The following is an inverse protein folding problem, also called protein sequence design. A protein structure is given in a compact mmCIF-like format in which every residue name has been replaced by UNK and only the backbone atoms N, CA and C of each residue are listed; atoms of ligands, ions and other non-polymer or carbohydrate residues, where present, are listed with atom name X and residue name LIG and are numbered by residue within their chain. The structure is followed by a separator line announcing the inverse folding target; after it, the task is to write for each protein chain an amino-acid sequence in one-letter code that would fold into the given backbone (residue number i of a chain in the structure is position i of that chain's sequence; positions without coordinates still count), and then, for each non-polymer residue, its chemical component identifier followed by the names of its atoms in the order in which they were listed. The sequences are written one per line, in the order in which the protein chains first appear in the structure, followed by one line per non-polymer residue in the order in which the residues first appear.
data_IF_486661637098
#
_entry.id   IF_486661637098
#
_cell.length_a   1.000
_cell.length_b   1.000
_cell.length_c   1.000
_cell.angle_alpha   90.00
_cell.angle_beta   90.00
_cell.angle_gamma   90.00
#
_symmetry.space_group_name_H-M   'P 1'
#
loop_
_entity.id
_entity.type
_entity.pdbx_description
1 polymer ?
#
# COMPACT_ATOMS: atom_id res chain seq x y z
N UNK A 1 -20.05 -33.87 36.59
CA UNK A 1 -19.04 -33.34 36.14
C UNK A 1 -18.84 -31.77 35.69
N UNK A 2 -18.77 -30.91 36.45
CA UNK A 2 -18.93 -29.48 35.88
C UNK A 2 -17.96 -28.71 35.69
N UNK A 3 -17.55 -28.81 34.54
CA UNK A 3 -16.05 -28.22 33.93
C UNK A 3 -16.59 -26.75 33.66
N UNK A 4 -15.88 -26.03 34.93
CA UNK A 4 -15.67 -24.79 34.93
C UNK A 4 -14.15 -23.63 33.98
N UNK A 5 -14.91 -23.09 33.18
CA UNK A 5 -13.75 -21.81 32.27
C UNK A 5 -13.39 -20.71 33.01
N UNK A 6 -11.98 -21.19 33.72
CA UNK A 6 -11.52 -19.55 33.67
C UNK A 6 -11.53 -18.87 32.95
N UNK A 7 -11.30 -17.50 32.22
CA UNK A 7 -11.01 -16.48 31.59
C UNK A 7 -9.46 -15.82 31.77
N UNK A 8 -8.63 -15.87 30.84
CA UNK A 8 -7.07 -15.73 30.89
C UNK A 8 -7.31 -13.96 30.97
N UNK A 9 -6.42 -13.16 31.56
CA UNK A 9 -6.63 -12.00 31.49
C UNK A 9 -5.65 -11.46 30.89
N UNK A 10 -6.03 -10.18 29.48
CA UNK A 10 -4.81 -9.99 28.86
C UNK A 10 -4.00 -8.87 29.27
N UNK A 11 -2.78 -8.85 29.77
CA UNK A 11 -1.92 -7.56 29.90
C UNK A 11 -1.18 -6.93 29.05
N UNK A 12 -1.86 -5.61 28.55
CA UNK A 12 -2.09 -4.63 27.96
C UNK A 12 -0.53 -4.19 28.77
N UNK A 13 0.12 -4.04 27.50
CA UNK A 13 1.64 -3.66 27.43
C UNK A 13 1.83 -1.43 27.13
N UNK A 14 2.17 -1.02 27.74
CA UNK A 14 2.40 0.57 27.27
C UNK A 14 3.66 0.44 26.47
N UNK A 15 3.29 1.85 26.04
CA UNK A 15 4.30 2.56 25.22
C UNK A 15 5.88 2.60 26.01
N UNK A 16 6.95 2.09 24.72
CA UNK A 16 8.28 2.51 25.20
C UNK A 16 9.39 3.85 24.91
N UNK A 17 9.06 4.40 25.78
CA UNK A 17 10.19 5.99 25.00
C UNK A 17 11.78 5.55 24.73
N UNK A 18 11.81 6.41 24.04
CA UNK A 18 12.51 6.65 23.02
C UNK A 18 14.06 7.28 24.25
N UNK A 19 15.27 6.48 23.89
CA UNK A 19 16.54 7.15 24.25
C UNK A 19 17.50 7.78 23.41
N UNK A 20 18.10 8.59 23.14
CA UNK A 20 18.39 9.53 21.73
C UNK A 20 20.20 9.04 21.85
N UNK A 21 20.61 9.05 20.89
CA UNK A 21 22.07 8.44 20.60
C UNK A 21 23.34 9.01 21.35
N UNK A 22 24.01 8.47 21.68
CA UNK A 22 25.39 8.63 22.13
C UNK A 22 26.44 8.70 21.20
N UNK A 23 27.32 9.82 21.61
CA UNK A 23 28.20 10.12 20.33
C UNK A 23 29.69 9.26 20.71
N UNK A 24 30.04 9.30 19.28
CA UNK A 24 31.17 8.91 18.91
C UNK A 24 32.53 9.46 18.68
N UNK A 25 33.26 9.31 19.55
CA UNK A 25 34.96 10.25 18.93
C UNK A 25 35.65 9.32 18.02
N UNK A 26 37.19 10.22 17.46
CA UNK A 26 37.69 9.86 16.45
C UNK A 26 38.48 8.86 16.58
N UNK A 27 38.61 8.42 15.52
CA UNK A 27 40.08 6.95 15.34
C UNK A 27 41.06 7.99 14.18
N UNK A 28 42.25 8.06 14.31
CA UNK A 28 43.48 8.64 14.39
C UNK A 28 43.93 7.21 13.83
N UNK A 29 44.86 7.05 12.35
CA UNK A 29 46.23 6.65 12.03
C UNK A 29 46.11 5.58 10.79
N UNK A 30 46.75 6.14 10.12
CA UNK A 30 47.96 5.37 9.47
C UNK A 30 48.03 3.69 8.43
N UNK A 31 47.90 3.75 7.17
CA UNK A 31 49.69 3.17 6.87
C UNK A 31 49.26 3.19 5.26
N UNK A 32 50.04 3.45 4.52
CA UNK A 32 50.02 3.57 2.89
C UNK A 32 50.50 2.42 2.43
N UNK A 33 50.60 2.42 1.22
CA UNK A 33 50.93 2.44 -0.20
C UNK A 33 50.33 0.48 -0.60
N UNK A 34 50.07 0.68 -1.97
CA UNK A 34 50.80 0.14 -3.22
C UNK A 34 49.69 0.46 -5.19
N UNK A 35 50.69 0.86 -5.75
CA UNK A 35 50.17 1.41 -7.07
C UNK A 35 50.20 -0.05 -7.90
N UNK A 36 49.49 -0.18 -8.85
CA UNK A 36 49.60 -0.83 -10.26
C UNK A 36 48.74 -0.02 -11.26
N UNK A 37 49.64 0.47 -12.44
CA UNK A 37 48.87 1.27 -13.60
C UNK A 37 47.88 -0.01 -14.15
N UNK A 38 46.65 0.35 -14.98
CA UNK A 38 46.39 -0.09 -16.16
C UNK A 38 46.43 1.23 -17.61
N UNK A 39 47.02 1.22 -18.68
CA UNK A 39 46.44 2.20 -19.70
C UNK A 39 45.73 1.29 -20.03
N UNK A 40 44.45 1.85 -20.67
CA UNK A 40 43.90 1.46 -22.02
C UNK A 40 43.88 2.87 -22.40
N UNK A 41 44.26 3.09 -24.10
CA UNK A 41 44.00 4.13 -24.66
C UNK A 41 42.49 3.78 -25.39
N UNK A 42 41.93 4.81 -25.76
CA UNK A 42 41.26 4.70 -27.25
C UNK A 42 40.72 6.31 -27.80
N UNK A 43 41.02 6.48 -28.85
CA UNK A 43 40.87 7.99 -29.55
C UNK A 43 39.71 8.67 -29.62
N UNK A 44 40.14 9.88 -29.59
CA UNK A 44 38.91 10.86 -30.22
C UNK A 44 37.89 10.66 -31.48
N UNK A 45 36.82 10.46 -31.24
CA UNK A 45 35.98 11.31 -32.49
C UNK A 45 34.75 12.11 -32.11
N UNK A 46 34.86 13.44 -33.04
CA UNK A 46 34.51 14.49 -32.85
C UNK A 46 33.63 14.36 -34.32
N UNK A 47 32.32 15.11 -34.05
CA UNK A 47 31.26 16.28 -34.63
C UNK A 47 30.17 15.78 -34.31
N UNK A 48 29.82 17.50 -34.65
CA UNK A 48 28.10 17.69 -34.61
C UNK A 48 27.43 17.58 -33.50
N UNK A 49 27.33 18.58 -32.42
CA UNK A 49 25.79 19.11 -32.07
C UNK A 49 25.61 21.14 -32.66
N UNK A 50 24.99 21.62 -32.93
CA UNK A 50 25.19 23.50 -32.92
C UNK A 50 24.46 24.13 -31.83
N UNK A 51 25.71 25.18 -31.52
CA UNK A 51 25.25 26.21 -30.98
C UNK A 51 23.52 26.31 -31.00
N UNK A 52 22.77 26.99 -29.79
CA UNK A 52 22.00 28.11 -29.59
C UNK A 52 22.82 28.90 -28.67
N UNK A 53 23.06 29.96 -28.99
CA UNK A 53 23.09 31.36 -28.07
C UNK A 53 22.44 31.82 -27.58
N UNK A 54 22.50 32.52 -26.64
CA UNK A 54 21.00 32.88 -25.64
C UNK A 54 21.93 33.42 -23.99
N UNK A 55 22.84 34.35 -23.86
CA UNK A 55 23.23 35.35 -22.80
C UNK A 55 21.97 36.17 -22.45
N UNK A 56 21.24 36.25 -21.58
CA UNK A 56 21.09 37.82 -20.76
C UNK A 56 21.68 37.43 -18.79
N UNK A 57 23.02 38.44 -18.66
CA UNK A 57 22.58 39.05 -17.75
C UNK A 57 22.35 38.91 -16.39
N UNK A 58 23.35 38.55 -15.08
CA UNK A 58 23.24 38.51 -13.77
C UNK A 58 23.40 40.07 -13.18
N UNK A 59 22.05 40.75 -12.79
CA UNK A 59 22.22 41.97 -12.17
C UNK A 59 22.29 41.11 -10.47
N UNK A 60 23.71 41.53 -9.87
CA UNK A 60 23.30 41.99 -8.22
C UNK A 60 23.42 42.92 -7.59
N UNK A 61 22.74 42.81 -6.87
CA UNK A 61 22.77 44.57 -5.82
C UNK A 61 22.05 43.92 -4.57
N UNK A 62 23.56 44.10 -3.53
CA UNK A 62 23.06 44.05 -2.14
C UNK A 62 22.59 45.39 -1.31
N UNK A 63 21.85 44.99 0.14
CA UNK A 63 22.32 45.61 1.06
C UNK A 63 21.41 46.34 1.85
N UNK A 64 21.47 46.10 3.09
CA UNK A 64 21.19 46.97 4.34
C UNK A 64 20.08 46.71 5.30
N UNK A 65 20.31 45.78 6.29
CA UNK A 65 20.09 46.61 7.96
C UNK A 65 18.94 47.13 8.39
N UNK A 66 18.77 46.51 9.43
CA UNK A 66 17.64 47.30 10.59
C UNK A 66 17.03 46.27 11.73
N UNK A 67 17.64 46.44 12.92
CA UNK A 67 16.71 45.18 13.91
C UNK A 67 15.73 46.28 14.49
N UNK A 68 15.16 45.64 15.23
CA UNK A 68 13.65 45.56 16.39
C UNK A 68 13.89 44.79 17.11
N UNK A 69 14.31 45.27 18.42
CA UNK A 69 13.73 44.53 19.54
C UNK A 69 12.76 45.17 20.28
N UNK A 70 12.26 44.77 21.22
CA UNK A 70 11.41 44.83 22.61
C UNK A 70 10.51 43.59 23.07
N UNK A 71 10.45 43.03 24.39
CA UNK A 71 8.95 43.14 25.42
C UNK A 71 9.13 41.74 25.78
N UNK A 72 9.40 41.56 26.45
CA UNK A 72 9.47 40.60 27.64
C UNK A 72 8.90 41.20 28.41
N UNK A 73 7.43 40.24 29.26
CA UNK A 73 6.98 40.78 30.80
C UNK A 73 6.16 39.42 31.06
N UNK A 74 6.92 39.02 32.02
CA UNK A 74 6.55 37.82 32.81
C UNK A 74 5.87 38.45 34.20
N UNK A 75 4.78 38.09 34.81
CA UNK A 75 3.79 38.52 36.03
C UNK A 75 2.99 37.73 35.78
N UNK A 76 2.20 36.57 36.92
CA UNK A 76 3.00 35.93 38.32
C UNK A 76 2.24 35.16 38.88
N UNK A 77 2.89 34.57 39.80
CA UNK A 77 2.66 33.07 40.66
C UNK A 77 1.36 34.20 41.12
N UNK A 78 0.22 32.68 42.04
CA UNK A 78 -0.26 33.47 43.34
C UNK A 78 -1.23 32.00 44.11
N UNK A 79 -0.52 31.47 45.17
CA UNK A 79 -1.04 30.43 45.61
C UNK A 79 -1.84 30.71 46.57
N UNK A 80 -2.46 29.09 47.09
CA UNK A 80 -3.74 28.62 48.05
C UNK A 80 -4.61 28.67 48.06
N UNK A 81 -5.07 27.39 48.45
CA UNK A 81 -6.40 26.94 49.41
C UNK A 81 -6.34 25.93 49.20
N UNK A 82 -6.47 25.04 50.34
CA UNK A 82 -6.34 23.82 51.09
C UNK A 82 -7.90 23.23 51.44
N UNK A 83 -8.49 21.80 50.86
CA UNK A 83 -9.15 20.93 51.56
C UNK A 83 -10.63 21.26 52.45
N UNK A 84 -11.85 20.34 52.06
CA UNK A 84 -11.73 19.16 52.41
C UNK A 84 -12.42 18.23 51.46
N UNK A 85 -12.21 16.89 51.39
CA UNK A 85 -13.08 15.74 50.90
C UNK A 85 -14.05 15.52 51.71
N UNK A 86 -15.55 15.14 50.77
CA UNK A 86 -15.96 13.80 51.78
C UNK A 86 -16.39 12.98 50.31
N UNK A 87 -16.18 11.97 51.28
CA UNK A 87 -16.22 10.32 50.95
C UNK A 87 -17.88 10.14 50.54
N UNK A 88 -17.81 9.20 49.19
CA UNK A 88 -19.49 7.72 49.85
C UNK A 88 -20.77 8.61 49.15
N UNK A 89 -20.76 8.02 48.05
CA UNK A 89 -21.69 6.74 47.87
C UNK A 89 -22.22 6.11 46.26
N UNK A 90 -22.15 5.08 45.87
CA UNK A 90 -22.41 5.10 44.96
C UNK A 90 -23.51 4.85 44.23
N UNK A 91 -23.60 4.83 42.46
CA UNK A 91 -24.59 4.05 42.24
C UNK A 91 -24.04 3.62 40.58
N UNK A 92 -24.19 1.52 40.91
CA UNK A 92 -23.56 0.97 39.49
C UNK A 92 -24.25 1.62 37.92
N UNK A 93 -23.44 2.31 37.55
CA UNK A 93 -23.73 2.54 36.08
C UNK A 93 -22.79 1.63 35.11
N UNK A 94 -23.33 0.72 35.18
CA UNK A 94 -23.28 -0.57 34.49
C UNK A 94 -22.63 0.64 32.88
N UNK A 95 -21.71 1.28 32.14
CA UNK A 95 -21.51 1.46 31.31
C UNK A 95 -21.18 0.01 30.36
N UNK A 96 -22.12 -0.74 29.60
CA UNK A 96 -22.26 -1.14 29.49
C UNK A 96 -20.89 -0.81 27.60
N UNK A 97 -19.84 -1.55 27.67
CA UNK A 97 -19.02 -0.81 26.51
C UNK A 97 -19.57 -1.06 24.96
N UNK A 98 -20.74 -0.51 24.65
CA UNK A 98 -21.30 -0.35 23.47
C UNK A 98 -20.22 0.02 22.65
N UNK A 99 -19.42 -0.94 22.00
CA UNK A 99 -18.52 -1.32 21.05
C UNK A 99 -19.50 0.01 19.98
N UNK A 100 -18.50 0.78 19.92
CA UNK A 100 -19.19 2.01 18.71
C UNK A 100 -19.10 1.09 17.18
N UNK A 101 -19.85 0.16 17.21
CA UNK A 101 -20.32 0.41 15.63
C UNK A 101 -20.38 1.69 15.74
N UNK A 102 -20.30 2.53 14.62
CA UNK A 102 -20.04 3.32 13.67
C UNK A 102 -21.42 3.33 13.00
N UNK A 103 -22.44 3.41 13.19
CA UNK A 103 -23.98 3.08 12.82
C UNK A 103 -24.02 3.77 11.70
N UNK A 104 -23.61 3.20 10.20
CA UNK A 104 -23.34 3.94 8.63
C UNK A 104 -24.66 4.75 9.01
N UNK A 105 -24.79 5.69 8.21
CA UNK A 105 -26.29 6.27 8.09
C UNK A 105 -27.20 5.66 6.65
N UNK A 106 -28.33 5.96 6.64
CA UNK A 106 -29.59 5.56 6.22
C UNK A 106 -29.82 4.93 4.91
N UNK A 107 -28.57 4.69 4.46
CA UNK A 107 -28.47 4.50 3.10
C UNK A 107 -28.79 2.79 3.07
N UNK A 108 -28.98 2.40 1.58
CA UNK A 108 -29.90 1.13 1.55
C UNK A 108 -29.34 -0.22 1.82
N UNK A 109 -29.10 -0.93 2.50
CA UNK A 109 -28.03 -2.27 2.08
C UNK A 109 -27.33 -3.01 0.75
N UNK A 110 -26.64 -2.96 1.20
CA UNK A 110 -25.53 -2.98 -0.20
C UNK A 110 -24.13 -2.82 -0.32
N UNK A 111 -23.50 -3.06 -1.27
CA UNK A 111 -22.30 -2.45 -1.67
C UNK A 111 -22.03 -1.43 -2.87
N UNK A 112 -21.80 -0.50 -2.67
CA UNK A 112 -21.49 0.80 -4.29
C UNK A 112 -20.13 -0.01 -5.33
N UNK A 113 -20.66 0.09 -6.13
CA UNK A 113 -19.91 -0.48 -7.57
C UNK A 113 -18.78 1.16 -7.66
N UNK A 114 -17.29 0.15 -7.64
CA UNK A 114 -16.24 1.19 -8.77
C UNK A 114 -15.82 0.30 -10.36
N UNK A 115 -15.68 1.63 -10.66
CA UNK A 115 -15.22 1.04 -11.92
C UNK A 115 -13.78 2.01 -12.71
N UNK A 116 -12.91 1.94 -13.44
CA UNK A 116 -12.69 2.48 -14.29
C UNK A 116 -13.22 3.30 -15.97
N UNK A 117 -13.67 4.64 -16.09
CA UNK A 117 -14.13 4.82 -17.32
C UNK A 117 -13.23 4.18 -18.84
N UNK A 118 -14.36 3.51 -19.39
CA UNK A 118 -13.82 2.97 -20.81
C UNK A 118 -12.92 4.04 -21.69
N UNK A 119 -13.54 5.29 -21.94
CA UNK A 119 -13.41 6.46 -22.18
C UNK A 119 -11.92 7.35 -21.87
N UNK A 120 -11.42 7.79 -22.51
CA UNK A 120 -10.45 8.47 -21.77
C UNK A 120 -11.10 10.23 -21.81
N UNK A 121 -10.16 11.15 -20.96
CA UNK A 121 -11.10 12.49 -20.56
C UNK A 121 -9.32 13.84 -21.23
N UNK A 122 -9.13 14.48 -20.94
CA UNK A 122 -8.19 15.23 -21.06
C UNK A 122 -8.75 16.61 -19.91
N UNK A 123 -8.02 16.26 -18.90
CA UNK A 123 -8.28 17.05 -17.34
C UNK A 123 -8.30 17.87 -17.46
N UNK A 124 -7.21 18.76 -18.74
CA UNK A 124 -7.27 20.26 -18.50
C UNK A 124 -8.24 21.06 -19.22
N UNK A 125 -8.84 20.02 -20.00
CA UNK A 125 -10.69 20.59 -20.45
C UNK A 125 -11.90 19.40 -20.00
N UNK A 126 -11.73 18.83 -18.52
CA UNK A 126 -12.68 18.75 -17.66
C UNK A 126 -13.40 20.04 -17.41
N UNK A 127 -12.70 21.23 -17.07
CA UNK A 127 -13.10 22.35 -16.84
C UNK A 127 -13.20 22.23 -15.12
N UNK A 128 -14.26 21.23 -14.19
CA UNK A 128 -14.22 21.05 -12.85
C UNK A 128 -14.33 19.63 -12.78
N UNK A 129 -14.40 19.59 -11.31
CA UNK A 129 -14.55 17.64 -10.56
C UNK A 129 -15.86 17.91 -11.12
N UNK A 130 -17.22 18.34 -10.71
CA UNK A 130 -18.81 18.20 -11.33
C UNK A 130 -18.85 18.33 -12.60
N UNK A 131 -17.79 18.18 -13.72
CA UNK A 131 -17.98 17.74 -14.92
C UNK A 131 -17.19 16.47 -15.21
N UNK A 132 -16.37 16.09 -14.29
CA UNK A 132 -15.73 14.87 -14.10
C UNK A 132 -16.58 13.82 -13.74
N UNK A 133 -17.37 14.15 -12.58
CA UNK A 133 -19.02 13.33 -12.09
C UNK A 133 -19.93 13.05 -13.43
N UNK A 134 -20.07 14.24 -13.89
CA UNK A 134 -20.89 13.70 -15.44
C UNK A 134 -20.67 13.35 -16.13
N UNK A 135 -19.65 12.84 -16.14
CA UNK A 135 -18.62 11.37 -17.01
C UNK A 135 -18.51 10.28 -16.66
N UNK A 136 -18.71 10.04 -15.34
CA UNK A 136 -18.56 8.83 -14.41
C UNK A 136 -20.30 8.38 -14.79
N UNK A 137 -21.30 9.15 -14.52
CA UNK A 137 -22.77 9.04 -14.64
C UNK A 137 -22.87 9.00 -15.72
N UNK A 138 -22.46 9.83 -16.97
CA UNK A 138 -22.62 9.31 -18.08
C UNK A 138 -22.12 7.99 -18.41
N UNK A 139 -20.68 7.32 -18.31
CA UNK A 139 -20.53 5.82 -18.62
C UNK A 139 -21.47 4.91 -17.55
N UNK A 140 -21.18 5.43 -16.48
CA UNK A 140 -22.60 3.80 -15.81
C UNK A 140 -23.89 4.07 -16.32
N UNK A 141 -24.42 4.94 -16.84
CA UNK A 141 -26.04 5.19 -17.45
C UNK A 141 -25.28 4.63 -18.79
N UNK A 142 -24.55 4.53 -19.85
CA UNK A 142 -24.09 3.54 -20.55
C UNK A 142 -24.10 2.33 -20.71
N UNK A 143 -23.15 1.51 -19.61
CA UNK A 143 -23.33 0.52 -19.13
C UNK A 143 -24.23 -0.34 -18.17
N UNK A 144 -25.72 0.46 -17.93
CA UNK A 144 -27.15 0.33 -17.67
C UNK A 144 -26.77 0.27 -16.16
N UNK A 145 -26.04 0.68 -15.47
CA UNK A 145 -25.57 0.89 -14.26
C UNK A 145 -26.59 1.64 -13.40
N UNK A 146 -27.20 1.10 -12.72
CA UNK A 146 -28.35 2.24 -11.65
C UNK A 146 -27.51 2.71 -10.67
N UNK A 147 -27.82 4.03 -10.07
CA UNK A 147 -27.20 5.06 -9.40
C UNK A 147 -26.62 6.16 -9.94
N UNK A 148 -25.64 6.53 -8.38
CA UNK A 148 -25.33 7.78 -8.28
C UNK A 148 -23.72 7.89 -8.52
N UNK A 149 -23.12 8.07 -9.94
CA UNK A 149 -21.60 7.49 -9.80
C UNK A 149 -21.21 8.91 -9.92
N UNK A 150 -20.02 9.35 -8.91
CA UNK A 150 -19.27 10.52 -8.57
C UNK A 150 -17.75 10.21 -9.40
N UNK A 151 -16.60 11.02 -9.77
CA UNK A 151 -15.21 10.87 -9.83
C UNK A 151 -14.10 10.76 -8.75
N UNK A 152 -13.71 9.31 -8.67
CA UNK A 152 -12.99 9.93 -7.55
C UNK A 152 -11.82 11.25 -7.75
N UNK A 153 -11.90 11.77 -7.18
CA UNK A 153 -11.23 12.78 -8.10
C UNK A 153 -11.15 14.31 -7.05
N UNK A 154 -9.86 14.90 -6.55
CA UNK A 154 -9.64 16.00 -5.62
C UNK A 154 -9.43 17.56 -6.63
N UNK A 155 -10.01 18.81 -6.16
CA UNK A 155 -9.74 19.62 -6.51
C UNK A 155 -8.58 20.49 -5.83
N UNK A 156 -8.67 21.41 -6.17
CA UNK A 156 -6.93 22.38 -5.73
C UNK A 156 -7.79 22.92 -3.85
N UNK A 157 -8.54 22.45 -3.25
CA UNK A 157 -9.65 22.46 -2.25
C UNK A 157 -9.97 21.67 -1.51
N UNK A 158 -10.51 20.25 -1.96
CA UNK A 158 -11.25 19.49 -1.47
C UNK A 158 -10.42 18.35 -2.31
N UNK A 159 -10.17 17.34 -0.71
CA UNK A 159 -9.59 15.88 -1.36
C UNK A 159 -10.65 15.21 -1.89
N UNK A 160 -10.46 13.99 -2.65
CA UNK A 160 -11.63 13.34 -3.18
C UNK A 160 -12.24 12.60 -2.35
N UNK A 161 -11.83 12.26 -0.92
CA UNK A 161 -12.09 11.47 -0.13
C UNK A 161 -13.74 12.17 0.95
N UNK A 162 -13.36 13.45 1.13
CA UNK A 162 -14.60 14.15 1.83
C UNK A 162 -15.79 14.34 1.04
N UNK A 163 -15.52 13.60 -0.27
CA UNK A 163 -16.53 13.57 -1.11
C UNK A 163 -17.77 12.59 -0.88
N UNK A 164 -17.05 11.75 -0.16
CA UNK A 164 -18.01 10.32 -0.16
C UNK A 164 -18.10 10.01 0.91
N UNK A 165 -18.89 9.56 2.00
CA UNK A 165 -19.38 8.96 3.02
C UNK A 165 -18.28 7.90 3.15
N UNK A 166 -18.35 7.78 4.73
CA UNK A 166 -16.81 7.43 5.47
C UNK A 166 -17.07 5.61 5.58
N UNK A 167 -18.42 5.45 5.30
CA UNK A 167 -18.43 3.95 5.92
C UNK A 167 -19.15 2.90 4.51
N UNK A 168 -19.03 3.20 3.08
CA UNK A 168 -19.29 2.61 2.02
C UNK A 168 -18.50 2.24 1.56
N UNK A 169 -18.70 0.69 1.26
CA UNK A 169 -17.93 -0.31 0.64
C UNK A 169 -17.89 -0.22 -0.91
N UNK A 170 -16.90 -0.28 -1.73
CA UNK A 170 -16.63 -0.63 -2.79
C UNK A 170 -16.29 -2.04 -3.05
N UNK A 171 -17.08 -2.67 -4.07
CA UNK A 171 -16.84 -3.80 -4.99
C UNK A 171 -16.74 -3.19 -6.30
N UNK A 172 -15.46 -4.24 -7.00
CA UNK A 172 -15.50 -3.85 -8.53
C UNK A 172 -16.43 -4.24 -9.15
N UNK A 173 -16.72 -4.25 -10.70
CA UNK A 173 -17.39 -5.28 -11.46
C UNK A 173 -17.37 -6.71 -11.45
N UNK A 174 -16.38 -7.41 -11.02
CA UNK A 174 -16.29 -8.62 -10.86
C UNK A 174 -16.85 -9.45 -9.21
N UNK A 175 -17.16 -8.44 -8.80
CA UNK A 175 -18.00 -8.73 -7.38
C UNK A 175 -16.81 -8.71 -6.25
N UNK A 176 -15.44 -9.04 -6.72
CA UNK A 176 -14.51 -8.42 -5.82
C UNK A 176 -14.09 -7.64 -4.93
N UNK A 177 -13.58 -7.26 -3.81
CA UNK A 177 -14.02 -6.10 -2.75
C UNK A 177 -12.97 -4.76 -3.60
N UNK A 178 -12.90 -4.18 -3.30
CA UNK A 178 -12.22 -3.20 -3.62
C UNK A 178 -11.56 -2.16 -2.76
N UNK A 179 -12.37 -1.78 -1.87
CA UNK A 179 -12.09 -1.19 0.02
C UNK A 179 -13.29 -1.08 0.72
N UNK A 180 -13.47 -1.42 2.31
CA UNK A 180 -14.56 -1.71 2.72
C UNK A 180 -14.73 -0.26 3.70
N UNK A 181 -14.34 0.77 3.46
CA UNK A 181 -14.42 1.58 3.88
C UNK A 181 -13.56 2.72 2.84
N UNK A 182 -14.05 4.36 3.35
CA UNK A 182 -12.80 5.45 2.04
C UNK A 182 -11.57 6.13 2.88
N UNK A 183 -11.39 5.67 4.56
CA UNK A 183 -10.89 6.14 4.80
C UNK A 183 -9.74 4.73 5.26
N UNK A 184 -9.70 3.57 4.90
CA UNK A 184 -9.16 2.57 4.76
C UNK A 184 -8.70 2.54 2.95
N UNK A 185 -9.14 3.33 2.36
CA UNK A 185 -8.55 3.47 0.56
C UNK A 185 -7.90 4.59 0.93
N UNK A 186 -7.71 5.89 1.68
CA UNK A 186 -7.01 6.81 1.89
C UNK A 186 -5.75 6.47 2.33
N UNK A 187 -6.04 5.98 3.85
CA UNK A 187 -4.64 5.01 4.65
C UNK A 187 -4.03 3.95 3.92
N UNK A 188 -4.48 3.11 3.31
CA UNK A 188 -3.48 2.06 3.10
C UNK A 188 -3.74 1.80 1.17
N UNK A 189 -4.92 2.41 0.70
CA UNK A 189 -5.36 2.09 -0.37
C UNK A 189 -6.34 0.93 -0.88
N UNK A 190 -6.58 0.45 -2.10
CA UNK A 190 -7.55 -0.91 -2.70
C UNK A 190 -6.91 -2.17 -1.80
N UNK A 191 -7.98 -2.55 -1.63
CA UNK A 191 -7.67 -4.60 -1.32
C UNK A 191 -7.56 -4.88 -2.82
N UNK A 192 -8.17 -5.05 -4.20
CA UNK A 192 -7.43 -4.99 -5.37
C UNK A 192 -7.31 -4.43 -5.95
N UNK A 193 -7.19 -4.28 -7.51
CA UNK A 193 -6.43 -3.46 -8.34
C UNK A 193 -7.67 -3.16 -9.15
N UNK A 194 -8.16 -2.17 -9.49
CA UNK A 194 -8.88 -1.50 -10.49
C UNK A 194 -9.27 -1.63 -11.44
N UNK A 195 -8.94 -3.14 -12.32
CA UNK A 195 -8.84 -3.46 -13.54
C UNK A 195 -10.39 -2.90 -14.56
N UNK A 196 -11.11 -3.04 -13.72
CA UNK A 196 -12.23 -3.05 -14.70
C UNK A 196 -12.90 -1.21 -15.04
N UNK A 197 -13.32 -1.12 -16.54
CA UNK A 197 -14.45 -0.44 -16.93
C UNK A 197 -15.73 -0.88 -16.93
N UNK A 198 -16.66 0.21 -16.55
CA UNK A 198 -18.14 0.20 -16.68
C UNK A 198 -18.90 -0.89 -17.36
N UNK A 199 -18.23 -2.00 -18.61
CA UNK A 199 -18.96 -2.77 -19.13
C UNK A 199 -18.51 -3.92 -18.75
N UNK A 200 -17.63 -3.68 -17.56
CA UNK A 200 -16.87 -4.97 -16.75
C UNK A 200 -15.27 -5.50 -17.50
N UNK A 201 -15.37 -4.74 -18.53
CA UNK A 201 -13.83 -5.21 -19.85
C UNK A 201 -12.53 -5.30 -18.61
N UNK A 202 -11.94 -5.50 -18.68
CA UNK A 202 -10.73 -5.54 -18.22
C UNK A 202 -9.59 -4.87 -19.09
N UNK A 203 -9.14 -3.85 -17.95
CA UNK A 203 -8.18 -2.75 -19.14
C UNK A 203 -6.80 -3.29 -18.96
N UNK A 204 -6.03 -2.50 -20.02
CA UNK A 204 -4.80 -2.71 -20.54
C UNK A 204 -3.96 -2.64 -19.00
N UNK A 205 -3.03 -3.48 -18.99
CA UNK A 205 -2.30 -2.66 -17.38
C UNK A 205 -1.58 -1.43 -17.61
N UNK A 206 -1.00 -0.84 -16.93
CA UNK A 206 -0.85 0.26 -16.05
C UNK A 206 -1.57 1.71 -16.77
N UNK A 207 -2.76 1.14 -17.11
CA UNK A 207 -4.09 1.92 -17.16
C UNK A 207 -4.07 3.40 -16.73
N UNK A 208 -3.45 4.90 -16.57
CA UNK A 208 -3.47 5.65 -15.80
C UNK A 208 -4.96 6.14 -15.56
N UNK A 209 -5.06 6.45 -14.36
CA UNK A 209 -6.44 6.79 -13.68
C UNK A 209 -6.10 8.28 -12.86
N UNK A 210 -6.74 9.01 -13.56
CA UNK A 210 -6.84 10.36 -12.30
C UNK A 210 -7.60 10.55 -11.08
N UNK A 211 -6.55 11.30 -10.41
CA UNK A 211 -7.43 11.31 -8.82
C UNK A 211 -7.38 12.38 -8.28
N UNK A 212 -5.61 12.58 -8.46
CA UNK A 212 -5.19 14.31 -7.84
C UNK A 212 -5.21 14.06 -6.64
N UNK A 213 -5.02 13.20 -6.08
CA UNK A 213 -4.83 12.76 -4.51
C UNK A 213 -3.31 12.57 -4.16
N UNK A 214 -2.69 12.93 -3.23
CA UNK A 214 -1.35 12.80 -2.35
C UNK A 214 -1.70 11.69 -1.49
N UNK A 215 -2.04 10.29 -2.24
CA UNK A 215 -1.99 9.00 -1.46
C UNK A 215 -3.40 9.69 -0.73
N UNK A 216 -4.54 9.67 -1.02
CA UNK A 216 -5.54 9.80 -0.56
C UNK A 216 -6.08 10.97 0.10
N UNK A 217 -4.86 12.19 0.79
CA UNK A 217 -5.13 12.68 1.89
C UNK A 217 -4.96 14.52 1.84
N UNK A 218 -4.19 14.70 0.50
CA UNK A 218 -4.13 15.73 0.04
C UNK A 218 -4.35 15.87 -1.30
N UNK A 219 -5.19 17.19 -1.77
CA UNK A 219 -4.86 17.94 -2.72
C UNK A 219 -4.00 18.25 -3.45
N UNK A 220 -3.60 18.21 -4.75
CA UNK A 220 -2.77 19.09 -5.70
C UNK A 220 -3.24 20.39 -5.21
N UNK A 221 -2.12 21.36 -5.10
CA UNK A 221 -2.94 22.92 -4.97
C UNK A 221 -3.98 23.36 -5.96
N UNK A 222 -3.39 23.23 -7.15
CA UNK A 222 -4.18 23.75 -8.72
C UNK A 222 -3.85 22.51 -9.85
N UNK A 223 -4.50 21.79 -9.86
CA UNK A 223 -4.34 20.46 -10.92
C UNK A 223 -4.77 21.05 -12.12
N UNK A 224 -4.19 21.33 -13.17
CA UNK A 224 -4.44 21.76 -14.67
C UNK A 224 -5.30 23.31 -14.65
N UNK A 225 -4.82 24.43 -13.59
CA UNK A 225 -5.82 25.37 -13.55
C UNK A 225 -7.37 25.02 -12.57
N UNK A 226 -7.66 24.12 -12.38
CA UNK A 226 -8.79 23.97 -12.00
C UNK A 226 -9.29 22.81 -12.91
N UNK A 227 -8.64 21.71 -13.55
CA UNK A 227 -8.83 21.76 -14.63
C UNK A 227 -9.34 22.11 -15.98
N UNK A 228 -8.69 23.30 -15.80
CA UNK A 228 -9.26 24.43 -17.11
C UNK A 228 -8.39 24.65 -17.86
N UNK A 229 -7.21 23.88 -17.75
CA UNK A 229 -6.21 24.89 -18.71
C UNK A 229 -5.17 23.14 -19.19
N UNK A 230 -5.03 22.97 -20.02
CA UNK A 230 -3.84 22.05 -20.98
C UNK A 230 -2.66 21.84 -20.57
N UNK A 231 -1.89 22.97 -19.75
CA UNK A 231 -1.08 23.16 -19.48
C UNK A 231 -0.69 23.27 -17.81
N UNK A 232 0.29 22.60 -17.33
CA UNK A 232 0.57 22.37 -16.14
C UNK A 232 1.21 20.53 -15.96
N UNK A 233 1.43 20.41 -14.33
CA UNK A 233 0.47 18.76 -14.09
C UNK A 233 -0.23 18.42 -13.53
N UNK A 234 -0.80 17.18 -13.82
CA UNK A 234 -1.61 16.17 -12.90
C UNK A 234 -0.79 15.69 -12.31
N UNK A 235 -1.35 15.27 -11.00
CA UNK A 235 -1.26 13.55 -9.97
C UNK A 235 -2.15 12.70 -11.16
N UNK A 236 -1.77 11.84 -10.92
CA UNK A 236 -2.35 10.08 -11.33
C UNK A 236 -2.02 8.99 -10.41
N UNK A 237 -3.05 8.04 -10.28
CA UNK A 237 -2.64 6.91 -10.24
C UNK A 237 -2.75 5.64 -11.46
N UNK A 238 -2.35 4.39 -11.18
CA UNK A 238 -2.60 3.20 -12.32
C UNK A 238 -3.68 2.24 -11.69
N UNK A 239 -4.41 1.65 -12.33
CA UNK A 239 -5.52 0.97 -12.16
C UNK A 239 -5.13 -0.50 -11.64
N UNK A 240 -3.81 -0.65 -12.16
CA UNK A 240 -3.26 -2.33 -11.72
C UNK A 240 -2.34 -1.97 -10.19
N UNK A 241 -2.50 -1.51 -9.86
CA UNK A 241 -1.62 -0.90 -8.67
C UNK A 241 -2.95 -0.88 -7.45
N UNK A 242 -2.09 -1.65 -6.31
CA UNK A 242 -3.04 -1.44 -4.93
C UNK A 242 -1.87 -0.83 -3.86
N UNK A 243 -2.90 -0.85 -3.05
CA UNK A 243 -2.29 0.85 -1.93
C UNK A 243 -2.08 1.82 -2.92
N UNK A 244 -1.73 2.88 -1.90
CA UNK A 244 -1.34 4.38 -1.83
C UNK A 244 -1.11 4.60 -3.42
N UNK A 245 -0.20 3.65 -4.05
CA UNK A 245 0.24 3.72 -5.08
C UNK A 245 -0.71 4.31 -6.39
N UNK A 246 -2.06 3.96 -6.23
CA UNK A 246 -3.21 3.48 -6.68
C UNK A 246 -3.96 5.07 -7.38
N UNK A 247 -3.49 5.99 -6.54
CA UNK A 247 -3.80 7.17 -6.24
C UNK A 247 -2.77 7.95 -6.62
N UNK A 248 -1.45 7.72 -6.60
CA UNK A 248 -0.63 9.19 -6.66
C UNK A 248 0.63 8.45 -6.83
N UNK A 249 0.99 7.65 -8.19
CA UNK A 249 2.37 7.07 -8.98
C UNK A 249 3.29 8.16 -9.57
N UNK A 250 2.36 8.96 -9.89
CA UNK A 250 3.26 9.69 -11.31
C UNK A 250 2.79 11.24 -12.11
N UNK A 251 3.31 11.95 -11.80
CA UNK A 251 2.83 13.20 -12.12
C UNK A 251 2.94 13.02 -14.06
N UNK A 252 2.07 14.10 -14.65
CA UNK A 252 1.83 14.04 -16.41
C UNK A 252 1.14 15.30 -16.42
N UNK A 253 1.26 15.49 -17.83
CA UNK A 253 1.24 16.41 -18.44
C UNK A 253 -0.58 16.93 -18.61
N UNK A 254 -0.95 18.22 -18.31
CA UNK A 254 -2.64 18.27 -18.64
C UNK A 254 -3.55 18.08 -19.65
N UNK A 255 -2.56 18.10 -20.20
CA UNK A 255 -3.35 17.92 -21.86
C UNK A 255 -2.90 16.14 -22.35
N UNK A 256 -2.55 15.37 -21.40
CA UNK A 256 -2.02 13.61 -21.43
C UNK A 256 -3.80 13.18 -21.29
N UNK A 257 -4.63 12.32 -22.46
CA UNK A 257 -5.28 11.69 -21.98
C UNK A 257 -5.29 10.41 -20.58
N UNK A 258 -6.64 10.39 -20.06
CA UNK A 258 -6.31 9.78 -18.80
C UNK A 258 -7.53 8.90 -18.23
N UNK A 259 -7.92 8.40 -17.53
CA UNK A 259 -9.33 7.80 -17.44
C UNK A 259 -9.77 8.16 -16.14
N UNK A 260 -10.88 7.99 -15.74
CA UNK A 260 -11.71 8.28 -14.23
C UNK A 260 -12.08 7.18 -13.58
N UNK A 261 -11.65 7.28 -12.32
CA UNK A 261 -11.82 6.27 -11.27
C UNK A 261 -13.73 6.59 -10.89
N UNK A 262 -14.36 5.81 -10.82
CA UNK A 262 -16.06 5.95 -10.70
C UNK A 262 -16.79 5.41 -10.13
N UNK A 263 -17.02 6.14 -8.99
CA UNK A 263 -17.43 5.69 -7.50
C UNK A 263 -18.97 5.71 -7.40
N UNK A 264 -19.78 4.56 -6.96
CA UNK A 264 -21.12 5.09 -6.76
C UNK A 264 -20.98 5.19 -4.99
N UNK A 265 -22.13 6.37 -5.13
CA UNK A 265 -22.45 6.85 -3.41
C UNK A 265 -23.97 6.69 -3.10
N UNK A 266 -24.77 5.41 -3.01
CA UNK A 266 -25.96 5.16 -3.10
C UNK A 266 -26.22 4.06 -1.83
N UNK A 267 -24.78 3.86 -1.41
CA UNK A 267 -25.00 2.49 -0.24
C UNK A 267 -23.64 3.09 0.70
N UNK A 268 -24.32 2.89 2.05
CA UNK A 268 -23.10 2.74 3.21
C UNK A 268 -23.69 1.20 4.13
N UNK A 269 -23.16 0.41 3.24
CA UNK A 269 -23.43 -0.73 3.71
C UNK A 269 -22.06 -1.83 3.86
N UNK A 270 -21.53 -2.16 4.77
CA UNK A 270 -20.20 -2.49 5.38
C UNK A 270 -19.76 -4.06 3.42
N UNK A 271 -18.93 -4.00 3.95
CA UNK A 271 -18.06 -4.90 2.62
C UNK A 271 -18.28 -6.23 3.23
N UNK A 272 -19.43 -6.89 2.75
CA UNK A 272 -19.63 -8.29 2.90
C UNK A 272 -18.46 -8.74 2.03
N UNK A 273 -17.71 -9.39 2.83
CA UNK A 273 -16.83 -10.50 2.06
C UNK A 273 -17.28 -12.01 2.26
N UNK A 274 -17.21 -12.69 1.21
CA UNK A 274 -17.40 -14.58 1.31
C UNK A 274 -16.16 -14.97 1.97
N UNK A 275 -16.44 -15.63 2.87
CA UNK A 275 -15.55 -16.90 3.81
C UNK A 275 -14.75 -17.45 2.18
N UNK A 276 -13.45 -17.28 2.83
CA UNK A 276 -12.77 -17.90 1.81
C UNK A 276 -12.63 -19.79 1.09
N UNK A 277 -12.78 -20.01 -0.15
CA UNK A 277 -13.49 -21.65 -0.21
C UNK A 277 -12.39 -22.28 -0.73
N UNK A 278 -11.26 -23.14 0.10
CA UNK A 278 -10.46 -23.85 -0.47
C UNK A 278 -9.48 -23.34 0.32
N UNK A 279 -8.07 -23.30 -0.47
CA UNK A 279 -6.61 -23.27 0.73
C UNK A 279 -6.83 -21.75 0.34
N UNK A 280 -6.21 -21.66 1.62
CA UNK A 280 -5.92 -20.07 2.11
C UNK A 280 -4.04 -19.21 1.93
N UNK A 281 -3.80 -18.35 1.26
CA UNK A 281 -2.49 -17.87 1.37
C UNK A 281 -3.24 -16.17 1.61
N UNK A 282 -1.94 -15.83 2.79
CA UNK A 282 -1.83 -14.59 3.27
C UNK A 282 -0.22 -14.07 2.87
N UNK A 283 -0.58 -12.70 3.62
CA UNK A 283 0.96 -12.19 3.61
C UNK A 283 1.16 -11.61 5.16
N UNK A 284 2.49 -12.47 5.27
CA UNK A 284 2.74 -11.99 7.32
C UNK A 284 2.52 -10.09 7.13
N UNK A 285 2.02 -10.32 8.39
CA UNK A 285 2.12 -8.53 8.93
C UNK A 285 3.62 -9.05 9.83
N UNK A 286 4.18 -9.40 10.39
CA UNK A 286 5.26 -9.69 10.60
C UNK A 286 6.73 -9.84 10.00
N UNK A 287 7.49 -8.41 9.92
CA UNK A 287 8.54 -9.00 8.96
C UNK A 287 9.84 -9.97 9.63
N UNK A 288 10.05 -10.68 9.18
CA UNK A 288 11.71 -11.44 9.30
C UNK A 288 12.53 -11.32 8.82
N UNK A 289 14.05 -11.47 9.41
CA UNK A 289 15.16 -11.76 8.64
C UNK A 289 15.18 -13.05 8.43
N UNK A 290 16.23 -13.52 7.47
CA UNK A 290 16.59 -14.51 7.52
C UNK A 290 17.76 -14.89 9.08
N UNK A 291 17.85 -16.24 9.14
CA UNK A 291 18.76 -16.98 10.39
C UNK A 291 18.53 -18.31 10.10
N UNK A 292 20.26 -18.90 10.93
CA UNK A 292 20.67 -20.02 11.14
C UNK A 292 19.00 -21.07 10.65
N UNK A 293 17.97 -21.23 11.28
CA UNK A 293 16.47 -22.12 11.21
C UNK A 293 16.43 -22.00 10.22
N UNK A 294 17.40 -21.35 8.59
CA UNK A 294 16.70 -21.51 7.39
C UNK A 294 15.09 -21.05 7.24
N UNK A 295 14.33 -21.65 6.31
CA UNK A 295 13.14 -21.73 5.86
C UNK A 295 12.52 -22.53 6.69
N UNK A 296 12.22 -22.93 7.77
CA UNK A 296 11.94 -23.60 8.78
C UNK A 296 11.14 -22.32 9.71
N UNK A 297 12.34 -21.76 10.03
CA UNK A 297 11.74 -20.42 10.63
C UNK A 297 11.02 -19.44 10.38
N UNK A 298 11.00 -18.93 8.19
CA UNK A 298 10.11 -18.17 7.88
C UNK A 298 8.88 -19.52 7.89
N UNK A 299 8.63 -20.83 7.72
CA UNK A 299 7.48 -21.53 7.75
C UNK A 299 6.56 -21.46 9.56
N UNK A 300 7.62 -21.33 10.30
CA UNK A 300 6.99 -21.46 11.93
C UNK A 300 6.31 -19.89 11.77
N UNK A 301 7.14 -18.91 11.46
CA UNK A 301 6.09 -17.66 11.85
C UNK A 301 4.87 -17.97 10.61
N UNK A 302 5.07 -18.09 9.19
CA UNK A 302 3.38 -18.38 8.35
C UNK A 302 2.37 -19.25 9.34
N UNK A 303 2.89 -20.42 9.93
CA UNK A 303 2.11 -21.15 10.79
C UNK A 303 1.65 -20.71 12.14
N UNK A 304 2.17 -19.30 12.69
CA UNK A 304 1.79 -18.58 14.16
C UNK A 304 0.75 -17.88 13.29
N UNK A 305 1.35 -16.70 12.78
CA UNK A 305 0.41 -15.77 12.31
C UNK A 305 -1.08 -16.70 12.26
N UNK A 306 -1.24 -18.06 10.95
CA UNK A 306 -2.49 -18.94 10.64
C UNK A 306 -3.17 -18.89 11.79
N UNK A 307 -2.01 -19.61 12.85
CA UNK A 307 -3.23 -20.03 13.89
C UNK A 307 -3.65 -18.80 14.82
N UNK A 308 -3.16 -17.64 14.83
CA UNK A 308 -3.81 -16.61 15.32
C UNK A 308 -5.09 -16.21 14.97
N UNK A 309 -5.13 -16.42 13.51
CA UNK A 309 -6.17 -15.41 13.23
C UNK A 309 -7.35 -16.86 12.81
N UNK A 310 -7.00 -18.03 13.84
CA UNK A 310 -8.39 -19.03 13.59
C UNK A 310 -8.03 -19.85 11.98
N UNK A 311 -6.95 -19.74 11.44
CA UNK A 311 -6.64 -20.90 10.21
C UNK A 311 -5.90 -22.20 10.32
N UNK A 312 -7.54 -23.00 10.16
CA UNK A 312 -7.29 -24.22 10.14
C UNK A 312 -5.87 -24.85 8.89
N UNK A 313 -4.86 -25.69 8.87
CA UNK A 313 -4.55 -26.63 8.45
C UNK A 313 -2.43 -26.00 8.54
N UNK A 314 -1.84 -26.42 7.48
CA UNK A 314 -0.61 -26.63 7.54
C UNK A 314 0.01 -25.26 6.56
N UNK A 315 0.31 -24.78 7.13
CA UNK A 315 1.39 -23.51 6.23
C UNK A 315 2.70 -23.42 5.80
N UNK A 316 2.85 -23.07 5.12
CA UNK A 316 4.56 -23.07 4.66
C UNK A 316 4.98 -21.51 3.98
N UNK A 317 5.74 -20.83 3.90
CA UNK A 317 6.43 -19.71 3.11
C UNK A 317 6.64 -20.19 1.37
N UNK A 318 6.20 -19.62 0.59
CA UNK A 318 6.58 -19.96 -0.62
C UNK A 318 7.70 -18.96 -0.73
N UNK A 319 9.10 -19.51 -0.45
CA UNK A 319 10.10 -19.01 -0.95
C UNK A 319 11.37 -20.44 -1.40
N UNK A 320 12.13 -20.13 -2.20
CA UNK A 320 12.71 -20.92 -2.86
C UNK A 320 14.23 -20.90 -1.89
N UNK A 321 14.79 -22.50 -2.58
CA UNK A 321 16.51 -22.51 -2.49
C UNK A 321 16.97 -22.91 -3.23
N UNK A 322 18.39 -23.16 -3.40
CA UNK A 322 19.08 -23.11 -4.37
C UNK A 322 18.71 -24.38 -5.06
N UNK A 323 18.27 -25.45 -3.81
CA UNK A 323 17.76 -26.68 -4.55
C UNK A 323 16.48 -27.67 -4.60
N UNK A 324 15.53 -26.23 -4.67
CA UNK A 324 14.42 -26.36 -4.13
C UNK A 324 13.11 -25.43 -4.51
N UNK A 325 12.44 -25.55 -5.88
CA UNK A 325 11.51 -24.41 -5.73
C UNK A 325 10.17 -24.15 -4.78
N UNK A 326 9.86 -22.56 -4.58
CA UNK A 326 9.24 -22.82 -3.40
C UNK A 326 7.62 -23.73 -3.46
N UNK A 327 7.09 -23.66 -5.28
CA UNK A 327 6.09 -24.80 -5.65
C UNK A 327 6.12 -25.83 -5.40
N UNK A 328 7.42 -26.50 -4.95
CA UNK A 328 7.09 -27.84 -5.08
C UNK A 328 6.93 -28.39 -3.77
N UNK A 329 6.57 -27.38 -2.94
CA UNK A 329 6.38 -27.33 -1.51
C UNK A 329 5.14 -27.55 -1.29
N UNK A 330 4.19 -27.73 -2.32
CA UNK A 330 2.70 -27.09 -2.93
C UNK A 330 2.13 -28.48 -3.50
N UNK A 331 0.62 -28.17 -3.12
CA UNK A 331 0.06 -29.14 -4.48
C UNK A 331 -0.86 -28.67 -5.55
N UNK A 332 -0.26 -29.04 -7.14
CA UNK A 332 -0.60 -28.23 -7.55
C UNK A 332 -2.41 -28.84 -8.62
N UNK A 333 -2.86 -29.60 -7.56
CA UNK A 333 -4.06 -30.00 -7.86
C UNK A 333 -4.84 -29.90 -6.40
N UNK A 334 -6.24 -29.53 -6.98
CA UNK A 334 -7.18 -28.70 -5.40
C UNK A 334 -7.69 -27.56 -5.88
N UNK A 335 -8.31 -27.30 -5.01
CA UNK A 335 -8.55 -25.88 -4.88
C UNK A 335 -7.63 -24.63 -5.05
N UNK A 336 -7.85 -23.46 -5.71
CA UNK A 336 -6.86 -22.68 -5.80
C UNK A 336 -7.04 -21.98 -4.73
N UNK A 337 -5.65 -21.07 -4.16
CA UNK A 337 -5.80 -20.16 -3.09
C UNK A 337 -6.41 -18.86 -2.79
N UNK A 338 -7.16 -18.65 -2.01
CA UNK A 338 -8.24 -17.54 -1.99
C UNK A 338 -7.58 -16.81 -0.59
N UNK A 339 -7.57 -15.84 -0.69
CA UNK A 339 -7.20 -14.35 0.59
C UNK A 339 -7.95 -15.03 1.66
N UNK A 340 -7.61 -14.22 2.80
CA UNK A 340 -8.45 -14.56 3.87
C UNK A 340 -9.99 -13.56 3.27
N UNK A 341 -10.01 -12.57 2.72
CA UNK A 341 -11.05 -12.15 2.14
C UNK A 341 -12.41 -12.45 0.76
N UNK A 342 -11.28 -13.75 0.44
CA UNK A 342 -12.77 -14.64 -0.55
C UNK A 342 -12.01 -14.55 -1.80
N UNK A 343 -11.09 -13.54 -2.01
CA UNK A 343 -10.67 -13.42 -3.33
C UNK A 343 -9.36 -14.29 -3.96
N UNK A 344 -9.96 -15.42 -4.90
CA UNK A 344 -9.00 -16.17 -5.80
C UNK A 344 -7.49 -15.17 -5.87
N UNK A 345 -6.44 -16.17 -6.16
CA UNK A 345 -5.14 -15.41 -6.39
C UNK A 345 -4.63 -15.53 -7.75
N UNK A 346 -5.51 -16.61 -8.67
CA UNK A 346 -5.30 -17.02 -10.04
C UNK A 346 -6.54 -17.86 -10.26
N UNK A 347 -6.69 -17.90 -11.75
CA UNK A 347 -7.53 -19.26 -12.56
C UNK A 347 -7.46 -20.42 -11.64
N UNK A 348 -6.53 -21.22 -11.59
CA UNK A 348 -6.44 -22.32 -10.54
C UNK A 348 -4.96 -22.45 -10.25
N UNK A 349 -5.09 -23.64 -9.43
CA UNK A 349 -3.61 -23.44 -8.50
C UNK A 349 -2.59 -23.70 -9.12
N UNK A 350 -2.31 -24.16 -10.47
CA UNK A 350 -1.18 -24.46 -11.38
C UNK A 350 -0.98 -23.68 -11.81
N UNK A 351 -1.54 -22.57 -12.66
CA UNK A 351 -1.55 -21.14 -12.70
C UNK A 351 -0.64 -20.05 -11.43
N UNK A 352 -1.30 -20.02 -10.42
CA UNK A 352 -0.80 -19.34 -9.07
C UNK A 352 0.77 -19.60 -8.85
N UNK A 353 0.83 -21.58 -8.47
CA UNK A 353 2.40 -22.33 -8.27
C UNK A 353 2.97 -21.84 -9.46
N UNK A 354 2.79 -21.55 -10.72
CA UNK A 354 3.40 -20.81 -11.43
C UNK A 354 3.43 -19.27 -12.25
N UNK A 355 3.64 -18.92 -10.92
CA UNK A 355 3.87 -17.30 -10.73
C UNK A 355 1.94 -16.54 -11.67
N UNK A 356 1.13 -17.02 -12.63
CA UNK A 356 0.09 -16.60 -12.83
C UNK A 356 -0.44 -15.95 -11.89
N UNK A 357 -0.57 -15.08 -11.49
CA UNK A 357 -1.65 -14.53 -10.15
C UNK A 357 -2.44 -13.16 -11.04
N UNK A 358 -3.76 -13.52 -10.45
CA UNK A 358 -5.27 -12.28 -10.54
C UNK A 358 -4.85 -11.13 -9.79
N UNK A 359 -4.97 -11.87 -8.51
CA UNK A 359 -4.74 -10.95 -7.26
C UNK A 359 -3.60 -10.39 -6.57
N UNK A 360 -3.57 -9.22 -6.28
CA UNK A 360 -1.94 -8.95 -5.39
C UNK A 360 -2.40 -9.90 -4.09
N UNK A 361 -1.69 -10.21 -3.19
CA UNK A 361 -1.72 -10.89 -1.84
C UNK A 361 -1.05 -9.59 -0.71
N UNK A 362 -1.85 -8.47 -0.71
CA UNK A 362 -1.64 -7.44 0.30
C UNK A 362 -2.48 -8.09 1.80
N UNK A 363 -2.89 -8.89 1.85
CA UNK A 363 -4.28 -9.28 2.83
C UNK A 363 -3.06 -9.96 4.12
N UNK A 364 -3.53 -9.80 4.63
CA UNK A 364 -2.63 -10.90 6.53
C UNK A 364 -3.75 -11.89 6.73
N UNK A 365 -2.97 -12.43 7.42
CA UNK A 365 -3.95 -13.79 8.07
C UNK A 365 -5.31 -13.59 8.87
N UNK A 366 -5.47 -12.25 9.56
CA UNK A 366 -6.55 -12.27 9.98
C UNK A 366 -8.05 -11.20 9.03
N UNK A 367 -7.12 -11.17 7.65
CA UNK A 367 -7.85 -10.11 6.59
C UNK A 367 -8.23 -8.67 6.19
N UNK A 368 -6.94 -8.36 6.72
CA UNK A 368 -6.76 -6.76 6.90
C UNK A 368 -5.65 -6.47 6.30
N UNK A 369 -5.78 -5.12 5.32
CA UNK A 369 -4.90 -4.94 4.59
C UNK A 369 -3.25 -4.80 5.31
N UNK A 370 -2.14 -5.14 5.17
CA UNK A 370 -0.90 -5.25 5.20
C UNK A 370 -0.28 -3.92 5.20
N UNK A 371 0.48 -3.43 6.41
CA UNK A 371 0.65 -1.60 5.99
C UNK A 371 1.67 -1.80 4.92
N UNK A 372 1.46 -0.38 3.84
CA UNK A 372 1.31 0.07 3.21
C UNK A 372 3.48 0.64 2.71
N UNK A 373 3.82 0.07 3.81
CA UNK A 373 5.23 -0.04 3.64
C UNK A 373 6.00 -1.68 3.81
N UNK A 374 4.91 -2.57 3.47
CA UNK A 374 5.23 -3.83 3.77
C UNK A 374 4.99 -4.24 2.15
N UNK A 375 5.12 -4.04 1.03
CA UNK A 375 4.96 -4.33 -0.12
C UNK A 375 6.07 -5.29 -0.89
N UNK A 376 6.51 -6.04 -0.22
CA UNK A 376 7.63 -6.78 -1.09
C UNK A 376 7.87 -8.06 0.16
N UNK A 377 7.57 -9.33 -0.68
CA UNK A 377 8.08 -10.57 0.86
C UNK A 377 9.01 -11.20 0.25
N UNK A 378 9.64 -11.70 0.83
CA UNK A 378 11.16 -13.03 0.38
C UNK A 378 10.14 -13.41 -0.32
N UNK A 379 10.91 -13.80 -1.64
CA UNK A 379 10.81 -15.08 -2.73
C UNK A 379 11.78 -16.18 -3.12
N UNK A 380 13.29 -15.58 -3.09
CA UNK A 380 14.33 -16.20 -3.50
C UNK A 380 14.80 -16.54 -4.71
N UNK A 381 13.37 -16.16 -5.71
CA UNK A 381 13.65 -17.08 -7.18
C UNK A 381 12.52 -16.08 -7.96
N UNK A 382 12.97 -15.78 -9.34
CA UNK A 382 11.95 -15.22 -10.48
C UNK A 382 10.66 -15.60 -10.56
N UNK A 383 10.38 -17.31 -10.36
CA UNK A 383 9.03 -17.94 -10.07
C UNK A 383 8.94 -18.68 -8.88
N UNK A 384 7.61 -19.03 -8.95
CA UNK A 384 7.74 -20.10 -7.53
C UNK A 384 8.04 -21.47 -8.19
N UNK A 385 7.97 -21.39 -9.32
CA UNK A 385 8.14 -22.83 -9.74
C UNK A 385 9.65 -22.67 -10.27
N UNK A 386 10.81 -22.40 -10.18
CA UNK A 386 12.10 -22.30 -10.05
C UNK A 386 12.68 -22.13 -8.78
N UNK A 387 13.86 -22.80 -9.03
CA UNK A 387 14.94 -22.87 -7.64
C UNK A 387 15.40 -21.23 -7.89
N UNK A 388 15.90 -20.57 -6.70
CA UNK A 388 16.77 -19.89 -6.18
C UNK A 388 18.53 -19.31 -6.76
N UNK A 389 18.35 -18.54 -7.39
CA UNK A 389 19.60 -18.42 -7.57
C UNK A 389 20.70 -18.31 -6.30
N UNK A 390 21.71 -18.72 -6.98
CA UNK A 390 22.92 -18.56 -5.92
C UNK A 390 23.02 -17.48 -5.29
N UNK A 391 23.03 -16.15 -5.53
CA UNK A 391 22.32 -14.98 -5.31
C UNK A 391 21.01 -14.71 -5.51
N UNK A 392 20.62 -14.51 -3.91
CA UNK A 392 18.81 -13.95 -4.30
C UNK A 392 18.25 -14.98 -3.42
N UNK A 393 18.78 -16.47 -2.29
CA UNK A 393 18.37 -16.86 -1.21
C UNK A 393 18.97 -16.65 0.40
N UNK A 394 19.74 -15.59 0.55
CA UNK A 394 20.38 -15.11 1.36
C UNK A 394 21.31 -16.31 2.25
N UNK A 395 21.63 -17.69 1.51
CA UNK A 395 22.30 -18.85 1.52
C UNK A 395 21.16 -19.68 2.22
N UNK A 396 20.08 -20.06 1.59
CA UNK A 396 19.06 -20.63 1.55
C UNK A 396 18.23 -20.19 3.01
N UNK A 397 18.61 -19.03 2.93
CA UNK A 397 18.11 -18.21 4.01
C UNK A 397 18.89 -18.15 5.49
N UNK A 398 19.19 -18.73 5.40
CA UNK A 398 20.55 -19.23 6.94
C UNK A 398 21.51 -18.26 7.18
N UNK A 399 21.39 -17.32 6.43
CA UNK A 399 22.55 -15.75 6.55
C UNK A 399 21.84 -14.61 6.89
N UNK A 400 21.98 -14.40 7.80
CA UNK A 400 21.40 -12.49 8.00
C UNK A 400 22.19 -11.32 7.56
N UNK A 401 23.44 -11.43 6.61
CA UNK A 401 24.24 -10.53 6.38
C UNK A 401 23.71 -9.43 5.55
N UNK A 402 24.70 -8.20 5.91
CA UNK A 402 24.13 -6.48 5.19
C UNK A 402 25.24 -6.98 3.30
N UNK A 403 26.09 -7.83 3.38
CA UNK A 403 26.55 -7.88 2.15
C UNK A 403 26.01 -9.38 1.25
N UNK A 404 25.11 -10.13 2.05
CA UNK A 404 24.01 -10.66 1.10
C UNK A 404 23.26 -10.25 0.77
N UNK A 405 22.26 -10.97 -0.28
CA UNK A 405 21.18 -10.33 -0.87
C UNK A 405 20.08 -11.27 -1.30
N UNK A 406 18.90 -11.37 -0.56
CA UNK A 406 17.80 -12.01 -0.66
C UNK A 406 17.07 -11.39 -2.20
N UNK A 407 16.50 -11.87 -2.81
CA UNK A 407 15.09 -12.13 -3.92
C UNK A 407 13.97 -11.65 -3.96
N UNK A 408 13.25 -10.82 -3.32
CA UNK A 408 11.99 -10.05 -3.05
C UNK A 408 11.18 -10.08 -4.38
N UNK A 409 9.65 -10.25 -3.77
CA UNK A 409 8.80 -9.99 -4.96
C UNK A 409 7.77 -8.75 -4.68
N UNK A 410 7.28 -7.78 -5.55
CA UNK A 410 6.20 -7.39 -5.21
C UNK A 410 4.95 -7.76 -5.28
N UNK A 411 4.53 -7.61 -4.35
CA UNK A 411 2.82 -8.30 -3.58
C UNK A 411 1.34 -7.64 -3.88
N UNK A 412 2.16 -6.35 -4.91
CA UNK A 412 0.73 -5.30 -4.67
C UNK A 412 0.24 -4.88 -5.94
N UNK A 413 1.24 -5.35 -7.00
CA UNK A 413 0.34 -5.73 -8.73
C UNK A 413 -0.37 -6.78 -9.14
N UNK A 414 -0.58 -7.77 -7.81
CA UNK A 414 -0.92 -9.18 -8.71
C UNK A 414 -0.47 -9.50 -9.69
N UNK A 415 0.72 -10.04 -10.03
CA UNK A 415 1.61 -9.95 -11.18
C UNK A 415 3.27 -10.89 -10.27
N UNK A 416 3.44 -12.00 -10.18
CA UNK A 416 4.58 -12.41 -9.86
C UNK A 416 5.78 -11.59 -11.44
N UNK A 417 6.90 -10.98 -10.40
CA UNK A 417 7.73 -9.90 -11.72
C UNK A 417 9.11 -11.00 -11.59
N UNK A 418 9.74 -10.86 -12.93
CA UNK A 418 10.78 -11.53 -13.61
C UNK A 418 12.16 -10.24 -13.03
N UNK A 419 11.84 -8.96 -12.34
CA UNK A 419 12.58 -8.14 -12.32
C UNK A 419 13.52 -8.59 -11.13
N UNK A 420 14.73 -8.86 -10.78
CA UNK A 420 15.53 -8.58 -9.85
C UNK A 420 15.65 -7.68 -8.93
N UNK A 421 14.50 -7.37 -8.43
CA UNK A 421 14.65 -7.02 -6.70
C UNK A 421 15.06 -7.65 -5.67
N UNK A 422 16.06 -7.33 -5.02
CA UNK A 422 17.06 -7.82 -4.57
C UNK A 422 16.91 -6.47 -3.10
N UNK A 423 16.49 -7.21 -1.45
CA UNK A 423 17.19 -6.72 -0.65
C UNK A 423 17.97 -7.26 0.10
N UNK A 424 18.51 -6.80 1.08
CA UNK A 424 20.01 -6.76 1.86
C UNK A 424 19.17 -8.19 2.87
N UNK A 425 19.99 -9.26 3.26
CA UNK A 425 19.74 -9.87 4.05
C UNK A 425 19.90 -9.89 5.60
N UNK A 426 20.39 -8.23 6.27
CA UNK A 426 20.32 -8.06 7.32
C UNK A 426 18.77 -7.73 7.92
N UNK A 427 17.88 -7.28 6.78
CA UNK A 427 16.89 -6.71 6.88
C UNK A 427 15.35 -7.40 6.79
N UNK A 428 14.54 -7.12 7.76
CA UNK A 428 13.25 -7.91 7.64
C UNK A 428 12.13 -7.63 6.54
N UNK A 429 11.52 -8.41 6.18
CA UNK A 429 10.67 -8.57 5.09
C UNK A 429 9.81 -9.61 5.45
N UNK A 430 8.33 -9.20 5.22
CA UNK A 430 7.10 -9.77 5.11
C UNK A 430 7.59 -11.49 4.46
N UNK A 431 6.59 -12.25 4.88
CA UNK A 431 6.66 -13.40 3.86
C UNK A 431 5.20 -13.93 3.23
N UNK A 432 4.95 -14.72 2.32
CA UNK A 432 4.00 -15.23 1.54
C UNK A 432 3.70 -16.11 2.10
N UNK A 433 2.83 -16.61 2.44
CA UNK A 433 2.37 -17.82 3.04
C UNK A 433 1.35 -18.74 2.52
N UNK A 434 1.12 -19.99 2.11
CA UNK A 434 0.05 -20.64 1.53
C UNK A 434 0.09 -22.29 2.56
N UNK A 435 -1.23 -22.38 2.82
CA UNK A 435 -2.08 -23.35 2.98
C UNK A 435 -1.50 -24.62 2.24
N UNK A 436 -0.87 -26.15 2.68
CA UNK A 436 -0.42 -26.87 1.83
C UNK A 436 -1.87 -27.78 0.89
#
# INVERSE_FOLDING_TARGET
MTSSWKPLALKRRGPRSAEGPERLGPCVGLATLACALWLCACEDDSTRRPRFDGAVASGGGDAASGPGAGGDSAVGSDAGALLPEPDAAGSDASADAALLVSVCGEGGPGQNLVFVSSKTVIPGQLGSVAAADTHCQAAAAAAGLGGTFWAYLSDGKVPAHERFETCAAWVRRDGHAFTPAIDELVELGPRTPLLYDEYGAILPPETLVLTNAQGGNAPDKDPCGNFASVSGTLRHGASNWVGRNWSSFQNDGCGQPVRLACFQANHTGPLVTTAPTGRVAFLTEEAIKPSAAGRAAFDALCQKEAAAAGLAGTFVSLVSTREEAASARLTSTGPVWTRPDGVPLGPDAAAVLAGTWTASLVISADGDLVSPNQRTAWSGSAAPNQVGAVVGTCADWTVSDSAELGRIQPVDDGTWREDELRLRCDLANPLMCFQQ
#
